data_IF_098946961954
#
_entry.id   IF_098946961954
#
_cell.length_a   1.000
_cell.length_b   1.000
_cell.length_c   1.000
_cell.angle_alpha   90.00
_cell.angle_beta   90.00
_cell.angle_gamma   90.00
#
_symmetry.space_group_name_H-M   'P 1'
#
loop_
_entity.id
_entity.type
_entity.pdbx_description
1 polymer ?
#
# COMPACT_ATOMS: atom_id res chain seq x y z
N UNK A 1 11.06 -1.65 11.94
CA UNK A 1 10.44 -1.27 12.91
C UNK A 1 9.46 -2.75 13.26
N UNK A 2 8.18 -2.70 12.37
CA UNK A 2 7.38 -4.10 11.71
C UNK A 2 8.32 -5.39 11.73
N UNK A 3 9.24 -5.50 10.78
CA UNK A 3 10.07 -6.97 10.64
C UNK A 3 10.59 -7.31 11.78
N UNK A 4 11.18 -6.06 12.51
CA UNK A 4 12.03 -6.26 13.72
C UNK A 4 10.80 -6.87 15.14
N UNK A 5 9.69 -6.63 15.14
CA UNK A 5 8.48 -7.06 15.88
C UNK A 5 8.11 -8.55 15.53
N UNK A 6 8.55 -9.13 14.62
CA UNK A 6 7.90 -10.62 14.24
C UNK A 6 9.38 -10.87 14.55
N UNK A 7 10.22 -10.83 15.64
CA UNK A 7 11.78 -11.68 16.09
C UNK A 7 11.26 -13.14 15.72
N UNK A 8 10.00 -13.64 16.06
CA UNK A 8 9.89 -15.44 15.96
C UNK A 8 10.27 -15.86 14.72
N UNK A 9 9.58 -15.35 13.93
CA UNK A 9 9.60 -15.42 11.97
C UNK A 9 10.89 -14.65 10.71
N UNK A 10 11.08 -13.88 11.83
CA UNK A 10 12.20 -12.62 10.70
C UNK A 10 13.38 -12.45 11.55
N UNK A 11 14.68 -12.79 11.15
CA UNK A 11 15.59 -12.20 11.14
C UNK A 11 16.32 -10.60 10.65
N UNK A 12 16.21 -9.96 11.42
CA UNK A 12 16.83 -8.52 10.87
C UNK A 12 18.27 -8.19 11.06
N UNK A 13 18.78 -7.89 9.82
CA UNK A 13 20.18 -7.50 10.27
C UNK A 13 20.48 -5.94 9.19
N UNK A 14 21.05 -5.29 9.64
CA UNK A 14 21.12 -3.71 8.71
C UNK A 14 19.87 -3.70 7.76
N UNK A 15 20.27 -3.81 6.22
CA UNK A 15 19.27 -3.62 5.51
C UNK A 15 18.84 -4.82 4.88
N UNK A 16 19.09 -5.80 5.30
CA UNK A 16 18.61 -7.46 5.10
C UNK A 16 17.66 -8.31 6.58
N UNK A 17 16.74 -9.09 5.55
CA UNK A 17 16.29 -9.89 6.41
C UNK A 17 16.20 -11.29 5.90
N UNK A 18 15.64 -11.99 6.85
CA UNK A 18 16.02 -13.65 6.56
C UNK A 18 14.52 -14.27 6.85
N UNK A 19 14.32 -14.97 6.53
CA UNK A 19 12.87 -16.04 7.15
C UNK A 19 13.93 -17.91 7.67
N UNK A 20 12.39 -18.86 8.16
CA UNK A 20 13.16 -19.80 8.53
C UNK A 20 14.14 -20.65 7.80
N UNK A 21 14.22 -20.26 6.61
CA UNK A 21 15.10 -20.74 5.39
C UNK A 21 16.21 -20.24 5.44
N UNK A 22 16.58 -19.34 6.23
CA UNK A 22 18.01 -18.55 6.01
C UNK A 22 18.79 -17.83 5.04
N UNK A 23 17.73 -17.34 4.35
CA UNK A 23 17.90 -16.86 2.89
C UNK A 23 17.47 -15.42 3.16
N UNK A 24 19.03 -14.74 2.96
CA UNK A 24 19.42 -13.05 3.03
C UNK A 24 18.39 -12.86 1.69
N UNK A 25 17.81 -11.31 2.19
CA UNK A 25 16.99 -10.86 1.25
C UNK A 25 16.89 -8.95 1.52
N UNK A 26 16.91 -8.34 0.70
CA UNK A 26 17.25 -6.93 1.06
C UNK A 26 15.76 -6.71 1.40
N UNK A 27 15.83 -5.88 2.24
CA UNK A 27 14.88 -5.05 2.80
C UNK A 27 14.26 -3.78 1.95
N UNK A 28 12.97 -4.18 0.72
CA UNK A 28 12.45 -2.87 -0.36
C UNK A 28 12.11 -2.14 0.32
N UNK A 29 12.23 -0.67 -0.07
CA UNK A 29 11.32 0.29 0.13
C UNK A 29 10.34 0.54 -0.90
N UNK A 30 10.49 -0.30 -1.39
CA UNK A 30 9.11 0.20 -3.34
C UNK A 30 8.62 -1.39 -3.25
N UNK A 31 6.95 -1.21 -3.10
CA UNK A 31 6.88 -2.73 -3.29
C UNK A 31 5.82 -1.84 -4.74
N UNK A 32 5.18 -3.28 -5.51
CA UNK A 32 4.70 -3.71 -6.90
C UNK A 32 3.62 -4.10 -6.63
N UNK A 33 2.65 -3.65 -7.53
CA UNK A 33 1.10 -3.58 -7.32
C UNK A 33 1.24 -4.23 -8.55
N UNK A 34 -0.35 -5.15 -8.42
CA UNK A 34 -1.31 -5.34 -10.33
C UNK A 34 -2.43 -4.83 -9.56
N UNK A 35 -3.47 -4.13 -10.78
CA UNK A 35 -4.36 -3.44 -10.85
C UNK A 35 -5.14 -4.80 -11.34
N UNK A 36 -5.48 -5.22 -10.56
CA UNK A 36 -6.54 -6.83 -11.05
C UNK A 36 -8.45 -6.48 -11.00
N UNK A 37 -8.49 -4.94 -10.34
CA UNK A 37 -10.03 -4.53 -10.80
C UNK A 37 -9.79 -3.19 -11.16
N UNK A 38 -10.64 -2.56 -11.78
CA UNK A 38 -10.67 -1.21 -11.59
C UNK A 38 -10.08 -0.32 -12.97
N UNK A 39 -10.42 0.93 -13.04
CA UNK A 39 -10.09 1.79 -13.92
C UNK A 39 -8.52 2.00 -13.48
N UNK A 40 -7.44 2.24 -13.96
CA UNK A 40 -6.31 3.14 -13.70
C UNK A 40 -6.41 4.55 -13.91
N UNK A 41 -5.83 4.58 -12.56
CA UNK A 41 -5.56 6.09 -12.60
C UNK A 41 -4.50 7.28 -13.74
N UNK A 42 -3.91 6.50 -14.18
CA UNK A 42 -2.95 6.80 -15.50
C UNK A 42 -3.07 6.34 -16.70
N UNK A 43 -2.22 7.01 -17.56
CA UNK A 43 -2.26 6.68 -19.54
C UNK A 43 -1.91 4.99 -19.26
N UNK A 44 -2.46 4.42 -20.30
CA UNK A 44 -2.41 2.99 -19.98
C UNK A 44 -0.42 2.90 -20.98
N UNK A 45 0.08 1.92 -20.05
CA UNK A 45 1.54 2.03 -20.53
C UNK A 45 2.53 2.39 -19.47
N UNK A 46 2.06 3.11 -18.20
CA UNK A 46 2.75 3.94 -17.41
C UNK A 46 2.48 3.42 -15.99
N UNK A 47 3.00 3.35 -15.67
CA UNK A 47 2.66 2.48 -13.97
C UNK A 47 2.26 3.56 -12.95
N UNK A 48 1.40 2.80 -11.73
CA UNK A 48 0.74 3.94 -11.07
C UNK A 48 2.07 4.09 -9.97
N UNK A 49 2.07 4.99 -9.05
CA UNK A 49 3.04 5.56 -8.20
C UNK A 49 1.73 5.43 -6.67
N UNK A 50 0.57 5.67 -6.90
CA UNK A 50 -0.36 5.99 -5.92
C UNK A 50 -1.64 4.79 -6.57
N UNK A 51 -1.60 3.98 -5.38
CA UNK A 51 -2.90 3.12 -5.62
C UNK A 51 -4.51 4.01 -4.93
N UNK A 52 -4.23 5.05 -5.01
CA UNK A 52 -5.64 5.96 -4.54
C UNK A 52 -5.27 6.82 -5.69
N UNK A 53 -4.87 6.65 -6.54
CA UNK A 53 -4.32 7.96 -7.91
C UNK A 53 -6.22 7.45 -8.76
N UNK A 54 -6.85 7.99 -9.46
CA UNK A 54 -7.65 8.47 -10.16
C UNK A 54 -9.35 8.48 -8.88
N UNK A 55 -8.97 8.19 -7.87
CA UNK A 55 -10.26 8.10 -6.69
C UNK A 55 -9.70 9.85 -6.62
N UNK A 56 -11.59 10.49 -7.21
CA UNK A 56 -11.95 11.53 -6.04
C UNK A 56 -11.81 11.15 -4.64
N UNK A 57 -11.23 12.09 -3.36
CA UNK A 57 -11.97 11.95 -2.16
C UNK A 57 -13.58 12.08 -2.19
N UNK A 58 -14.18 11.60 -1.89
CA UNK A 58 -15.13 11.83 -1.36
C UNK A 58 -15.52 12.26 -0.44
N UNK A 59 -14.97 13.56 -0.37
CA UNK A 59 -15.27 14.44 1.27
C UNK A 59 -17.05 13.94 1.47
N UNK A 60 -17.46 12.91 2.32
CA UNK A 60 -18.60 12.91 2.58
C UNK A 60 -18.94 13.12 4.50
N UNK A 61 -19.53 13.77 4.67
CA UNK A 61 -19.37 14.47 6.21
C UNK A 61 -20.34 15.45 6.79
N UNK A 62 -21.40 16.12 5.77
CA UNK A 62 -22.41 16.71 6.32
C UNK A 62 -23.33 17.32 4.91
N UNK A 63 -24.16 15.79 4.93
CA UNK A 63 -25.84 16.50 4.12
C UNK A 63 -26.77 16.88 5.59
N UNK A 64 -26.92 18.67 5.81
CA UNK A 64 -28.19 19.12 6.43
C UNK A 64 -28.97 18.94 5.14
N UNK A 65 -29.87 17.83 5.59
CA UNK A 65 -31.16 17.55 5.66
C UNK A 65 -31.79 18.77 6.12
N UNK A 66 -32.24 19.99 5.77
CA UNK A 66 -33.09 21.27 6.31
C UNK A 66 -34.41 20.93 4.47
N UNK A 67 -35.77 20.53 5.12
CA UNK A 67 -36.57 20.49 5.96
C UNK A 67 -37.40 21.47 5.60
N UNK A 68 -38.32 21.25 5.30
CA UNK A 68 -39.32 22.09 5.58
C UNK A 68 -40.16 23.24 4.89
N UNK A 69 -40.16 24.02 4.27
CA UNK A 69 -41.47 24.79 3.66
C UNK A 69 -41.72 25.35 2.16
#
# INVERSE_FOLDING_TARGET
>A
AAMRAHATQIAVDGPFFALSNDLGQPLLTTEYYQLVRGVPGVPGGTRESDLFAGLRATEDGSGAAGGTE
#
